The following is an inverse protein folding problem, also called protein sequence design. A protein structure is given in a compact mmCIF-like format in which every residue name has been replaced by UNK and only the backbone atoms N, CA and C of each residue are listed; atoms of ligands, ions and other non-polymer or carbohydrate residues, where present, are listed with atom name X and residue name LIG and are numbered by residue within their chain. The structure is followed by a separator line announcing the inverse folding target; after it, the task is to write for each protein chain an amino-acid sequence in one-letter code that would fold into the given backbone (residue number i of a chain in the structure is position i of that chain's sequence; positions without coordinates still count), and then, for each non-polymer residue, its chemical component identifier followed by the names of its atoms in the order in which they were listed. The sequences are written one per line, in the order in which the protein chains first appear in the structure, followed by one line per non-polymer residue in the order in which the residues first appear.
data_IF_884595840974
#
_entry.id   IF_884595840974
#
_cell.length_a   1.000
_cell.length_b   1.000
_cell.length_c   1.000
_cell.angle_alpha   90.00
_cell.angle_beta   90.00
_cell.angle_gamma   90.00
#
_symmetry.space_group_name_H-M   'P 1'
#
loop_
_entity.id
_entity.type
_entity.pdbx_description
1 polymer ?
#
# COMPACT_ATOMS: atom_id res chain seq x y z
N UNK A 1 17.74 -16.48 2.19
CA UNK A 1 18.44 -15.33 2.21
C UNK A 1 17.25 -14.28 0.82
N UNK A 2 17.84 -15.01 -0.33
CA UNK A 2 17.33 -14.62 -1.60
C UNK A 2 15.58 -14.48 -1.72
N UNK A 3 14.87 -15.77 -1.25
CA UNK A 3 13.86 -15.90 -1.21
C UNK A 3 13.01 -14.78 -0.64
N UNK A 4 13.33 -14.42 0.44
CA UNK A 4 13.05 -13.20 1.85
C UNK A 4 13.13 -11.94 1.28
N UNK A 5 14.38 -11.68 0.42
CA UNK A 5 14.73 -10.40 -0.33
C UNK A 5 13.88 -9.82 -1.59
N UNK A 6 13.47 -11.24 -2.23
CA UNK A 6 12.75 -10.93 -3.26
C UNK A 6 11.02 -10.69 -2.62
N UNK A 7 10.36 -11.58 -1.87
CA UNK A 7 9.42 -11.50 -1.40
C UNK A 7 9.23 -9.72 -0.51
N UNK A 8 10.46 -9.41 -0.11
CA UNK A 8 10.31 -8.20 0.87
C UNK A 8 10.09 -7.47 -0.64
N UNK A 9 10.90 -6.96 -1.74
CA UNK A 9 10.90 -6.23 -2.54
C UNK A 9 9.31 -5.86 -3.09
N UNK A 10 8.47 -7.22 -3.29
CA UNK A 10 7.25 -6.94 -4.06
C UNK A 10 5.94 -6.65 -2.56
N UNK A 11 6.42 -6.60 -1.37
CA UNK A 11 5.55 -6.48 -0.40
C UNK A 11 5.54 -4.65 -0.14
N UNK A 12 7.07 -4.30 -0.60
CA UNK A 12 7.29 -2.76 -0.83
C UNK A 12 6.59 -2.07 -1.58
N UNK A 13 6.71 -2.46 -2.63
CA UNK A 13 5.79 -2.18 -3.91
C UNK A 13 4.78 -2.41 -3.90
N UNK A 14 3.97 -3.78 -3.27
CA UNK A 14 2.74 -2.89 -2.73
C UNK A 14 1.71 -2.04 -2.65
N UNK A 15 2.83 -1.67 -1.15
CA UNK A 15 2.56 -1.14 -0.23
C UNK A 15 2.19 0.60 -1.20
N UNK A 16 2.66 0.69 -2.25
CA UNK A 16 2.74 1.97 -2.89
C UNK A 16 1.62 1.82 -3.48
N UNK A 17 0.78 0.72 -4.06
CA UNK A 17 -0.64 0.57 -4.53
C UNK A 17 -1.76 2.12 -4.27
N UNK A 18 -2.31 2.73 -5.55
CA UNK A 18 -3.23 3.30 -4.93
C UNK A 18 -2.54 5.07 -4.40
N UNK A 19 -1.07 4.90 -4.49
CA UNK A 19 -0.31 5.98 -4.29
C UNK A 19 0.50 7.17 -5.25
N UNK A 20 0.82 7.59 -5.04
CA UNK A 20 1.57 9.12 -6.08
C UNK A 20 2.62 8.50 -5.97
N UNK A 21 2.89 7.83 -6.97
CA UNK A 21 4.77 7.40 -7.56
C UNK A 21 4.98 8.52 -8.58
N UNK A 22 6.63 8.29 -8.82
CA UNK A 22 7.24 8.32 -9.85
C UNK A 22 7.94 8.00 -10.65
N UNK A 23 7.78 7.59 -12.16
CA UNK A 23 8.17 6.15 -12.67
C UNK A 23 9.29 7.20 -13.63
N UNK A 24 10.45 6.30 -14.00
CA UNK A 24 11.51 6.81 -14.22
C UNK A 24 11.86 5.68 -15.87
N UNK A 25 11.81 6.41 -16.71
CA UNK A 25 11.53 5.43 -18.29
C UNK A 25 13.45 5.29 -18.08
N UNK A 26 14.42 4.20 -19.47
CA UNK A 26 15.43 4.14 -19.38
C UNK A 26 15.84 5.68 -20.44
N UNK A 27 14.63 5.59 -20.64
CA UNK A 27 14.87 6.66 -22.24
C UNK A 27 15.16 8.33 -21.01
N UNK A 28 14.74 8.52 -20.26
CA UNK A 28 14.64 9.56 -19.31
C UNK A 28 13.66 10.00 -19.22
N UNK A 29 12.46 9.50 -19.90
CA UNK A 29 11.08 10.40 -19.19
C UNK A 29 10.86 9.85 -17.86
N UNK A 30 9.52 10.62 -17.48
CA UNK A 30 9.23 10.68 -15.97
C UNK A 30 7.69 10.42 -16.04
N UNK A 31 7.09 9.87 -15.27
CA UNK A 31 5.71 9.79 -15.33
C UNK A 31 5.47 9.34 -13.81
N UNK A 32 4.67 11.19 -13.15
CA UNK A 32 3.89 10.98 -12.01
C UNK A 32 2.60 10.76 -11.87
N UNK A 33 2.11 9.88 -11.33
CA UNK A 33 0.99 9.26 -11.07
C UNK A 33 0.33 8.61 -9.93
N UNK A 34 -0.83 7.95 -9.46
CA UNK A 34 -1.21 6.94 -9.11
C UNK A 34 -1.07 5.54 -9.35
N UNK A 35 -0.28 4.96 -8.89
CA UNK A 35 0.00 3.51 -9.01
C UNK A 35 -1.16 2.60 -8.68
N UNK A 36 -2.30 2.07 -9.77
CA UNK A 36 -2.92 1.20 -9.81
C UNK A 36 -2.60 -0.38 -9.41
N UNK A 37 -1.42 -0.81 -9.98
CA UNK A 37 -0.99 -1.72 -9.96
C UNK A 37 0.04 -2.73 -11.12
N UNK A 38 0.90 -3.19 -10.80
CA UNK A 38 1.86 -3.82 -11.58
C UNK A 38 1.89 -5.35 -11.76
N UNK A 39 2.79 -5.97 -12.91
CA UNK A 39 3.18 -6.95 -12.96
C UNK A 39 4.43 -7.66 -11.84
N UNK A 40 4.01 -9.18 -10.98
CA UNK A 40 5.23 -9.30 -10.35
C UNK A 40 6.09 -10.04 -11.37
N UNK A 41 5.93 -10.57 -13.05
CA UNK A 41 6.97 -11.38 -13.75
C UNK A 41 8.00 -10.26 -14.90
N UNK A 42 6.95 -8.89 -14.88
CA UNK A 42 7.76 -8.15 -15.73
C UNK A 42 7.88 -6.78 -15.49
N UNK A 43 7.70 -6.22 -13.93
CA UNK A 43 7.31 -5.20 -13.09
C UNK A 43 6.89 -4.26 -14.42
N UNK A 44 5.71 -3.99 -15.41
CA UNK A 44 5.13 -3.32 -15.83
C UNK A 44 4.20 -2.89 -15.03
N UNK A 45 3.84 -1.64 -15.02
CA UNK A 45 2.91 -0.85 -13.83
C UNK A 45 1.73 -0.22 -14.74
N UNK A 46 0.93 -0.12 -14.14
CA UNK A 46 -0.64 0.45 -14.73
C UNK A 46 -0.66 2.09 -13.54
N UNK A 47 -0.49 3.29 -14.28
CA UNK A 47 -0.27 4.37 -13.65
C UNK A 47 -1.70 5.13 -13.86
N UNK A 48 -2.77 5.68 -12.94
CA UNK A 48 -3.67 6.77 -12.75
C UNK A 48 -3.61 8.16 -12.94
N UNK A 49 -4.52 9.09 -13.62
CA UNK A 49 -4.45 10.31 -13.19
C UNK A 49 -2.83 10.66 -13.43
N UNK A 50 -1.82 10.27 -14.82
CA UNK A 50 -0.96 11.12 -15.13
C UNK A 50 -0.59 12.26 -15.57
N UNK A 51 -0.06 12.90 -14.94
CA UNK A 51 0.34 14.15 -15.17
C UNK A 51 1.18 13.95 -17.07
N UNK A 52 -0.10 15.04 -17.96
CA UNK A 52 0.47 15.01 -19.30
C UNK A 52 1.04 16.65 -19.35
N UNK A 53 1.17 16.79 -20.42
CA UNK A 53 1.58 18.19 -20.92
C UNK A 53 0.21 19.24 -20.89
N UNK A 54 0.51 20.50 -20.62
CA UNK A 54 -0.68 21.59 -20.93
C UNK A 54 -1.96 21.09 -19.55
N UNK A 55 -1.49 20.74 -18.75
CA UNK A 55 -2.48 20.64 -17.53
C UNK A 55 -3.53 19.13 -17.78
N UNK A 56 -3.04 18.32 -18.72
CA UNK A 56 -4.13 17.26 -19.59
C UNK A 56 -3.76 16.37 -18.03
N UNK A 57 -4.58 15.44 -17.67
CA UNK A 57 -4.30 14.01 -17.31
C UNK A 57 -4.87 13.05 -18.17
N UNK A 58 -4.01 12.06 -18.24
CA UNK A 58 -3.55 10.84 -18.87
C UNK A 58 -4.92 9.90 -17.85
N UNK A 59 -5.77 9.36 -18.42
CA UNK A 59 -6.18 8.79 -17.01
C UNK A 59 -5.61 7.39 -16.97
N UNK A 60 -5.34 6.76 -17.81
CA UNK A 60 -4.29 5.55 -17.72
C UNK A 60 -3.31 5.49 -18.36
N UNK A 61 -2.07 5.34 -17.55
CA UNK A 61 -1.16 4.74 -18.75
C UNK A 61 -0.34 3.52 -18.15
N UNK A 62 0.20 2.68 -18.92
CA UNK A 62 0.90 1.41 -18.94
C UNK A 62 2.37 1.56 -19.79
N UNK A 63 3.40 1.07 -18.56
CA UNK A 63 4.85 1.17 -18.71
C UNK A 63 5.16 0.01 -18.49
N UNK A 64 5.38 -0.38 -19.69
CA UNK A 64 6.43 -1.74 -19.85
C UNK A 64 7.75 -2.04 -18.49
N UNK A 65 7.77 -2.73 -18.27
CA UNK A 65 8.83 -3.31 -17.26
C UNK A 65 10.40 -2.74 -18.02
N UNK A 66 10.40 -3.38 -18.94
CA UNK A 66 11.66 -3.36 -19.62
C UNK A 66 12.14 -1.89 -19.89
N UNK A 67 11.09 -0.91 -19.88
CA UNK A 67 11.48 0.29 -19.52
C UNK A 67 11.44 1.26 -18.92
N UNK A 68 11.42 0.60 -17.52
CA UNK A 68 11.51 1.00 -16.38
C UNK A 68 12.63 1.20 -15.87
N UNK A 69 13.83 2.22 -15.63
CA UNK A 69 14.81 2.70 -14.52
C UNK A 69 14.31 2.96 -13.45
N UNK A 70 13.10 3.19 -12.64
CA UNK A 70 13.04 3.04 -11.75
C UNK A 70 11.33 3.15 -11.33
N UNK A 71 11.20 3.32 -9.75
CA UNK A 71 9.85 4.10 -8.72
C UNK A 71 10.11 4.29 -8.16
N UNK A 72 9.46 5.29 -7.62
CA UNK A 72 10.21 6.25 -6.39
C UNK A 72 8.76 6.75 -5.95
N UNK A 73 8.47 7.10 -4.51
CA UNK A 73 7.36 7.56 -3.88
C UNK A 73 7.74 8.27 -2.96
N UNK A 74 7.23 9.50 -2.62
CA UNK A 74 7.08 10.52 -1.61
C UNK A 74 6.51 10.09 -0.52
N UNK A 75 5.39 9.57 -0.40
CA UNK A 75 4.46 9.13 0.53
C UNK A 75 4.77 7.89 1.08
N UNK A 76 4.56 8.21 2.54
CA UNK A 76 5.05 7.29 3.46
C UNK A 76 4.19 6.24 3.23
N UNK A 77 4.17 5.01 2.94
CA UNK A 77 2.83 3.76 3.07
C UNK A 77 2.34 3.78 4.75
N UNK A 78 1.50 3.38 4.91
CA UNK A 78 0.74 3.34 5.85
C UNK A 78 1.20 2.07 6.39
N UNK A 79 2.09 2.02 7.73
CA UNK A 79 2.76 1.18 8.69
C UNK A 79 1.71 -0.26 9.11
N UNK A 80 1.01 -1.02 8.28
CA UNK A 80 -0.30 -1.85 8.43
C UNK A 80 1.06 -3.06 9.71
N UNK A 81 1.86 -3.51 9.12
CA UNK A 81 2.54 -4.21 10.32
C UNK A 81 2.86 -3.46 11.04
N UNK A 82 3.38 -2.39 11.58
CA UNK A 82 3.20 -1.80 12.65
C UNK A 82 1.96 -1.78 13.62
N UNK A 83 0.91 -1.68 12.91
CA UNK A 83 -0.42 -1.62 13.11
C UNK A 83 -0.50 -3.28 13.75
N UNK A 84 -1.18 -3.85 13.09
CA UNK A 84 -0.69 -5.13 13.54
C UNK A 84 0.02 -5.72 14.66
N UNK A 85 1.25 -5.56 14.79
CA UNK A 85 2.13 -5.78 15.97
C UNK A 85 1.23 -5.20 17.36
N UNK A 86 0.90 -4.14 17.32
CA UNK A 86 -0.17 -3.62 18.55
C UNK A 86 -1.35 -4.51 18.52
N UNK A 87 -2.33 -4.51 17.77
CA UNK A 87 -3.38 -5.32 17.86
C UNK A 87 -2.46 -6.93 18.20
N UNK A 88 -1.75 -7.42 17.76
CA UNK A 88 -1.85 -8.51 18.52
C UNK A 88 -1.55 -9.14 19.79
N UNK A 89 -0.79 -7.26 20.43
CA UNK A 89 -0.49 -7.36 22.45
C UNK A 89 -2.06 -7.39 22.80
N UNK A 90 -3.35 -7.46 22.46
CA UNK A 90 -4.39 -7.04 22.84
C UNK A 90 -5.50 -8.23 22.23
N UNK A 91 -5.32 -8.99 20.81
CA UNK A 91 -5.58 -10.06 21.04
C UNK A 91 -4.66 -10.84 19.90
N UNK A 92 -4.00 -11.69 20.44
CA UNK A 92 -2.79 -12.34 20.64
C UNK A 92 -3.93 -14.13 19.41
N UNK A 93 -2.85 -14.28 18.43
CA UNK A 93 -3.13 -14.82 17.45
C UNK A 93 -4.29 -14.82 16.52
N UNK A 94 -4.63 -13.88 16.67
CA UNK A 94 -6.23 -13.23 16.16
C UNK A 94 -6.32 -12.44 14.93
N UNK A 95 -4.80 -11.61 14.65
CA UNK A 95 -4.78 -10.85 13.97
C UNK A 95 -4.67 -11.41 12.61
N UNK A 96 -4.59 -11.05 10.89
CA UNK A 96 -3.99 -11.52 9.63
C UNK A 96 -4.20 -10.11 9.18
N UNK A 97 -3.20 -10.15 8.51
CA UNK A 97 -2.32 -9.43 7.71
C UNK A 97 -3.06 -9.66 5.91
N UNK A 98 -3.13 -9.08 4.94
CA UNK A 98 -3.71 -9.24 3.70
C UNK A 98 -3.11 -7.85 3.29
N UNK A 99 -1.71 -8.34 3.03
CA UNK A 99 -0.49 -7.04 2.20
C UNK A 99 -1.63 -6.81 0.37
N UNK A 100 -2.06 -7.40 -0.45
CA UNK A 100 -2.79 -7.18 -1.90
C UNK A 100 -3.89 -6.31 -1.40
N UNK A 101 -4.48 -6.12 -0.29
CA UNK A 101 -5.84 -5.37 0.07
C UNK A 101 -5.16 -4.55 1.01
N UNK A 102 -4.44 -4.26 1.38
CA UNK A 102 -3.99 -3.07 2.52
C UNK A 102 -4.71 -3.33 3.59
N UNK A 103 -5.24 -4.32 3.53
CA UNK A 103 -6.08 -4.74 5.10
C UNK A 103 -5.30 -6.01 5.73
N UNK A 104 -6.12 -5.64 7.42
CA UNK A 104 -6.12 -6.44 8.44
C UNK A 104 -7.23 -6.72 8.55
N UNK A 105 -7.19 -8.28 9.37
CA UNK A 105 -9.11 -8.35 10.28
C UNK A 105 -8.41 -9.21 11.28
N UNK A 106 -8.94 -8.86 12.09
CA UNK A 106 -9.04 -9.18 13.91
C UNK A 106 -10.20 -10.06 13.95
N UNK A 107 -10.27 -11.04 14.93
CA UNK A 107 -10.41 -11.57 15.25
C UNK A 107 -11.55 -12.53 14.00
N UNK A 108 -11.07 -13.00 12.85
CA UNK A 108 -11.79 -13.14 11.86
C UNK A 108 -13.05 -12.34 10.98
N UNK A 109 -13.25 -11.43 11.80
CA UNK A 109 -14.71 -10.17 11.73
C UNK A 109 -14.41 -9.14 11.71
N UNK A 110 -13.19 -8.55 12.08
CA UNK A 110 -12.91 -7.10 12.23
C UNK A 110 -11.86 -6.39 10.98
N UNK A 111 -12.44 -5.59 9.84
CA UNK A 111 -11.53 -5.29 8.83
C UNK A 111 -11.18 -3.94 9.26
N UNK A 112 -9.97 -4.01 8.88
CA UNK A 112 -9.27 -2.52 9.15
C UNK A 112 -8.26 -1.93 7.95
N UNK A 113 -7.95 -0.80 7.64
CA UNK A 113 -6.98 -0.79 6.76
C UNK A 113 -6.20 0.63 7.29
N UNK A 114 -5.74 1.67 6.21
CA UNK A 114 -5.06 3.00 6.64
C UNK A 114 -6.40 4.03 6.59
N UNK A 115 -8.07 3.69 6.25
CA UNK A 115 -8.61 5.15 6.76
C UNK A 115 -9.83 4.44 8.09
N UNK A 116 -9.25 3.24 8.46
CA UNK A 116 -9.57 2.66 9.89
C UNK A 116 -10.34 1.24 9.82
N UNK A 117 -11.59 1.40 10.93
CA UNK A 117 -12.20 -0.14 10.61
C UNK A 117 -13.32 0.24 10.32
N UNK A 118 -13.26 -0.73 8.80
CA UNK A 118 -14.31 -0.91 7.51
C UNK A 118 -15.33 -1.48 7.89
N UNK A 119 -15.08 -3.07 9.06
CA UNK A 119 -16.22 -3.85 8.79
C UNK A 119 -16.28 -4.38 10.77
N UNK A 120 -17.10 -4.38 11.33
CA UNK A 120 -17.14 -4.54 12.34
C UNK A 120 -18.00 -3.90 13.58
N UNK A 121 -18.64 -4.80 14.43
CA UNK A 121 -19.19 -4.23 15.46
C UNK A 121 -19.02 -4.94 16.95
N UNK A 122 -19.33 -3.47 18.16
CA UNK A 122 -19.68 -4.21 19.73
C UNK A 122 -18.01 -3.94 20.03
N UNK A 123 -18.10 -4.33 21.25
CA UNK A 123 -16.51 -3.97 22.12
C UNK A 123 -15.34 -4.52 22.04
N UNK A 124 -15.31 -5.45 20.97
CA UNK A 124 -14.00 -5.59 20.07
C UNK A 124 -13.55 -4.50 19.07
N UNK A 125 -14.76 -4.48 18.05
CA UNK A 125 -14.51 -3.18 17.57
C UNK A 125 -14.10 -2.00 18.11
N UNK A 126 -14.98 -1.94 18.97
CA UNK A 126 -14.90 0.07 19.64
C UNK A 126 -12.92 -0.71 20.34
N UNK A 127 -12.34 -1.17 20.57
CA UNK A 127 -11.15 -1.40 21.06
C UNK A 127 -10.52 -1.63 19.79
N UNK A 128 -10.73 -2.03 18.79
CA UNK A 128 -9.77 -2.01 17.23
C UNK A 128 -9.75 -0.48 17.23
N UNK A 129 -11.02 0.15 16.99
CA UNK A 129 -10.93 1.83 16.73
C UNK A 129 -10.07 2.73 17.69
N UNK A 130 -10.10 2.53 18.61
CA UNK A 130 -9.39 3.25 20.06
C UNK A 130 -7.53 2.36 19.74
N UNK A 131 -7.02 1.48 19.26
CA UNK A 131 -5.58 1.13 18.72
C UNK A 131 -5.35 1.53 17.59
N UNK A 132 -6.37 1.76 16.84
CA UNK A 132 -6.02 2.49 15.56
C UNK A 132 -5.82 3.91 15.41
N UNK A 133 -6.42 4.47 16.03
CA UNK A 133 -6.66 6.11 16.54
C UNK A 133 -5.39 6.50 17.07
N UNK A 134 -4.78 5.56 18.06
CA UNK A 134 -3.99 6.24 19.08
C UNK A 134 -2.70 5.98 17.92
N UNK A 135 -2.40 4.99 16.99
CA UNK A 135 -1.30 4.65 16.38
C UNK A 135 -0.94 5.90 15.44
N UNK A 136 -2.35 6.02 14.87
CA UNK A 136 -2.45 7.07 13.91
C UNK A 136 -1.78 8.61 14.09
N UNK A 137 -2.56 8.98 15.82
CA UNK A 137 -1.83 10.05 16.45
C UNK A 137 -0.65 9.97 16.71
N UNK A 138 -0.23 9.03 16.80
CA UNK A 138 1.57 9.06 17.40
C UNK A 138 2.51 8.67 15.87
N UNK A 139 2.07 8.51 14.58
CA UNK A 139 3.06 8.36 13.41
C UNK A 139 2.35 8.68 12.44
N UNK A 140 1.49 10.03 12.74
CA UNK A 140 1.32 11.23 11.95
C UNK A 140 2.41 12.63 12.45
#
# INVERSE_FOLDING_TARGET
MAAVASRKFFEELGQLVDKLVRVEGTDGKVYDGVLLGYDVNSLSVCLGDVAGDQGTKIHRSFIYGSTIAGISASERPFNLAGLAERLERVFPSMVRIYHDAGTLVVMDKIRVNESGVLEGSGPAADRVRDIFQRFVNETS
#
